data_IF_623989984577
#
_entry.id   IF_623989984577
#
_cell.length_a   1.000
_cell.length_b   1.000
_cell.length_c   1.000
_cell.angle_alpha   90.00
_cell.angle_beta   90.00
_cell.angle_gamma   90.00
#
_symmetry.space_group_name_H-M   'P 1'
#
loop_
_entity.id
_entity.type
_entity.pdbx_description
1 polymer ?
#
# COMPACT_ATOMS: atom_id res chain seq x y z
N UNK A 1 -15.48 57.94 34.15
CA UNK A 1 -16.13 56.30 33.40
C UNK A 1 -15.26 56.75 31.86
N UNK A 2 -14.22 55.84 32.14
CA UNK A 2 -14.07 54.20 31.63
C UNK A 2 -14.87 53.91 30.21
N UNK A 3 -13.91 53.92 29.24
CA UNK A 3 -13.87 52.33 28.50
C UNK A 3 -12.57 52.22 27.51
N UNK A 4 -12.07 51.29 27.43
CA UNK A 4 -10.78 50.93 26.61
C UNK A 4 -11.83 50.40 25.54
N UNK A 5 -11.08 50.30 24.41
CA UNK A 5 -11.35 48.73 23.17
C UNK A 5 -10.37 48.37 22.83
N UNK A 6 -9.88 47.47 23.59
CA UNK A 6 -9.07 46.30 23.43
C UNK A 6 -10.06 45.15 22.58
N UNK A 7 -9.31 44.55 22.17
CA UNK A 7 -9.38 43.06 21.41
C UNK A 7 -10.15 43.38 19.69
N UNK A 8 -9.22 42.45 19.01
CA UNK A 8 -8.37 40.90 19.18
C UNK A 8 -7.88 40.50 17.94
N UNK A 9 -6.55 40.87 17.46
CA UNK A 9 -6.26 40.34 16.27
C UNK A 9 -6.43 38.45 15.77
N UNK A 10 -7.52 38.24 15.27
CA UNK A 10 -7.28 36.93 14.87
C UNK A 10 -6.22 36.03 14.59
N UNK A 11 -5.25 35.63 15.14
CA UNK A 11 -4.16 35.09 14.36
C UNK A 11 -4.62 33.54 13.66
N UNK A 12 -5.04 33.40 12.53
CA UNK A 12 -5.35 32.55 11.97
C UNK A 12 -4.18 31.31 11.74
N UNK A 13 -4.60 30.92 12.75
CA UNK A 13 -2.77 29.11 12.26
C UNK A 13 -3.36 28.44 11.21
N UNK A 14 -2.13 29.15 9.78
CA UNK A 14 -2.40 28.21 8.68
C UNK A 14 -2.28 26.93 9.03
N UNK A 15 -2.70 25.55 9.25
CA UNK A 15 -2.36 24.52 9.30
C UNK A 15 -1.87 24.21 7.78
N UNK A 16 -0.55 23.72 7.65
CA UNK A 16 0.60 23.73 6.60
C UNK A 16 -0.15 22.91 5.40
N UNK A 17 -0.42 23.33 4.70
CA UNK A 17 -1.30 22.32 3.53
C UNK A 17 -0.35 21.84 2.99
N UNK A 18 -0.68 20.66 3.68
CA UNK A 18 -0.24 19.30 2.67
C UNK A 18 -0.31 19.13 1.66
N UNK A 19 0.79 19.36 0.67
CA UNK A 19 0.96 19.17 -0.73
C UNK A 19 0.77 17.36 -0.83
N UNK A 20 -0.14 17.58 -1.26
CA UNK A 20 -1.22 15.90 -1.33
C UNK A 20 -0.21 15.74 -2.56
N UNK A 21 0.84 14.21 -2.46
CA UNK A 21 1.34 13.33 -3.15
C UNK A 21 0.49 13.27 -4.26
N UNK A 22 0.48 13.18 -5.83
CA UNK A 22 -0.01 13.04 -6.69
C UNK A 22 -0.13 11.63 -6.88
N UNK A 23 -0.72 10.63 -6.82
CA UNK A 23 -0.92 8.86 -7.12
C UNK A 23 -0.35 8.86 -8.34
N UNK A 24 0.51 8.49 -8.73
CA UNK A 24 1.13 7.33 -10.34
C UNK A 24 0.70 6.13 -10.35
N UNK A 25 -0.37 6.19 -11.00
CA UNK A 25 -1.32 4.68 -11.69
C UNK A 25 -0.17 3.60 -12.45
N UNK A 26 -0.04 2.97 -12.07
CA UNK A 26 1.31 1.78 -12.94
C UNK A 26 0.42 0.85 -13.70
N UNK A 27 0.64 -0.18 -14.69
CA UNK A 27 0.44 -1.16 -15.20
C UNK A 27 0.44 -2.61 -14.92
N UNK A 28 -0.58 -3.25 -15.43
CA UNK A 28 -0.37 -4.61 -15.26
C UNK A 28 1.07 -4.90 -16.17
N UNK A 29 1.56 -4.51 -17.12
CA UNK A 29 2.50 -5.02 -17.73
C UNK A 29 4.05 -4.59 -17.18
N UNK A 30 3.55 -3.39 -16.49
CA UNK A 30 5.10 -2.82 -15.58
C UNK A 30 5.22 -4.15 -14.59
N UNK A 31 4.39 -4.77 -13.82
CA UNK A 31 4.52 -5.16 -12.97
C UNK A 31 4.47 -6.64 -13.20
N UNK A 32 4.21 -7.26 -14.64
CA UNK A 32 4.87 -8.38 -14.90
C UNK A 32 5.91 -8.38 -15.04
N UNK A 33 6.60 -7.22 -16.00
CA UNK A 33 8.14 -6.85 -16.27
C UNK A 33 8.99 -7.61 -14.68
N UNK A 34 8.20 -6.55 -13.90
CA UNK A 34 8.87 -6.76 -12.14
C UNK A 34 9.20 -8.64 -11.91
N UNK A 35 7.69 -9.20 -12.21
CA UNK A 35 8.04 -10.09 -11.25
C UNK A 35 8.60 -11.28 -11.76
N UNK A 36 9.05 -11.00 -13.21
CA UNK A 36 9.83 -11.93 -14.34
C UNK A 36 11.57 -11.54 -14.65
N UNK A 37 11.48 -10.32 -14.21
CA UNK A 37 12.68 -9.70 -14.31
C UNK A 37 13.69 -10.31 -13.26
N UNK A 38 15.12 -10.75 -13.67
CA UNK A 38 16.32 -10.97 -12.66
C UNK A 38 16.55 -10.15 -11.24
N UNK A 39 15.78 -8.73 -11.32
CA UNK A 39 16.41 -7.95 -10.37
C UNK A 39 16.41 -8.37 -9.39
N UNK A 40 17.61 -7.73 -8.24
CA UNK A 40 17.85 -8.25 -6.87
C UNK A 40 16.53 -7.86 -6.12
N UNK A 41 16.03 -7.19 -6.81
CA UNK A 41 13.98 -7.05 -5.77
C UNK A 41 13.47 -7.94 -5.85
N UNK A 42 13.79 -8.84 -4.96
CA UNK A 42 12.45 -10.15 -5.10
C UNK A 42 11.72 -9.82 -4.18
N UNK A 43 11.02 -8.72 -3.68
CA UNK A 43 9.68 -7.92 -3.12
C UNK A 43 8.49 -6.83 -4.07
N UNK A 44 8.06 -7.59 -4.80
CA UNK A 44 6.86 -6.79 -5.07
C UNK A 44 5.68 -6.56 -4.67
N UNK A 45 5.14 -5.73 -4.50
CA UNK A 45 3.38 -5.30 -3.79
C UNK A 45 2.71 -4.43 -4.72
N UNK A 46 1.43 -4.84 -4.76
CA UNK A 46 0.32 -4.11 -5.69
C UNK A 46 -0.64 -3.91 -5.04
N UNK A 47 -0.79 -2.11 -5.12
CA UNK A 47 -1.95 -2.06 -4.25
C UNK A 47 -2.91 -1.43 -5.25
N UNK A 48 -4.13 -2.62 -5.38
CA UNK A 48 -5.12 -2.16 -5.87
C UNK A 48 -6.52 -1.33 -5.55
N UNK A 49 -6.47 -0.48 -6.37
CA UNK A 49 -7.30 1.02 -5.65
C UNK A 49 -8.09 1.29 -7.03
N UNK A 50 -9.04 2.23 -6.31
CA UNK A 50 -10.54 2.78 -7.36
C UNK A 50 -10.24 4.35 -7.55
N UNK A 51 -9.95 4.99 -8.44
CA UNK A 51 -9.20 6.36 -8.38
C UNK A 51 -10.28 7.16 -8.12
N UNK A 52 -12.14 6.59 -8.38
CA UNK A 52 -13.09 7.49 -7.78
C UNK A 52 -13.60 7.10 -6.29
N UNK A 53 -12.82 6.24 -5.64
CA UNK A 53 -12.94 5.72 -4.20
C UNK A 53 -12.26 6.34 -3.16
N UNK A 54 -12.75 7.48 -2.38
CA UNK A 54 -11.71 7.67 -1.22
C UNK A 54 -11.54 7.25 -0.17
N UNK A 55 -11.67 6.12 -0.15
CA UNK A 55 -10.99 4.82 0.53
C UNK A 55 -9.80 4.67 0.05
N UNK A 56 -10.12 3.62 -1.10
CA UNK A 56 -9.00 3.43 -2.03
C UNK A 56 -7.82 4.12 -2.88
N UNK A 57 -8.25 5.85 -2.76
CA UNK A 57 -7.44 7.02 -3.01
C UNK A 57 -6.77 7.43 -1.60
N UNK A 58 -7.15 7.11 -0.96
CA UNK A 58 -6.18 6.90 0.85
C UNK A 58 -5.33 5.99 0.77
N UNK A 59 -5.71 4.92 0.44
CA UNK A 59 -4.68 3.68 0.16
C UNK A 59 -3.66 3.97 -1.13
N UNK A 60 -3.83 4.28 -2.41
CA UNK A 60 -2.97 4.70 -2.99
C UNK A 60 -1.87 5.54 -2.57
N UNK A 61 -2.63 6.86 -2.08
CA UNK A 61 -1.52 8.10 -1.53
C UNK A 61 -0.67 7.21 -0.68
N UNK A 62 -1.03 6.07 0.52
CA UNK A 62 0.21 5.80 1.66
C UNK A 62 0.51 5.26 0.77
N UNK A 63 0.85 3.93 -0.18
CA UNK A 63 1.66 2.99 -0.91
C UNK A 63 2.39 4.45 -1.81
N UNK A 64 1.94 5.41 -2.54
CA UNK A 64 2.73 6.77 -2.87
C UNK A 64 3.83 6.99 -2.12
N UNK A 65 3.43 7.50 -0.95
CA UNK A 65 4.42 8.05 0.21
C UNK A 65 5.60 6.79 0.77
N UNK A 66 4.91 5.50 0.67
CA UNK A 66 5.75 4.49 1.04
C UNK A 66 7.07 4.13 -0.14
N UNK A 67 6.08 4.54 -1.24
CA UNK A 67 7.22 3.69 -2.54
C UNK A 67 8.42 5.22 -3.09
N UNK A 68 7.71 6.34 -2.50
CA UNK A 68 8.58 7.61 -2.53
C UNK A 68 9.82 7.74 -1.65
N UNK A 69 9.29 7.07 -0.03
CA UNK A 69 10.40 7.10 1.45
C UNK A 69 11.17 6.09 1.23
N UNK A 70 12.13 5.96 2.38
CA UNK A 70 13.38 5.07 2.24
C UNK A 70 12.83 4.24 3.34
N UNK A 71 11.34 3.69 3.82
CA UNK A 71 11.15 2.72 4.81
C UNK A 71 11.80 1.75 4.28
N UNK A 72 11.11 0.95 2.81
CA UNK A 72 11.17 -0.39 1.88
C UNK A 72 11.80 0.30 0.73
N UNK A 73 12.99 0.44 1.01
CA UNK A 73 13.58 0.46 -0.81
C UNK A 73 14.17 -0.36 -0.83
N UNK A 74 13.84 -1.94 -0.63
CA UNK A 74 13.87 -3.18 -1.29
C UNK A 74 12.98 -3.94 -2.02
N UNK A 75 12.24 -3.17 -1.85
CA UNK A 75 10.51 -3.43 -2.32
C UNK A 75 10.12 -2.61 -3.41
N UNK A 76 9.40 -3.37 -4.74
CA UNK A 76 9.02 -2.36 -5.84
C UNK A 76 7.40 -2.72 -5.87
N UNK A 77 6.99 -1.22 -5.63
CA UNK A 77 5.61 -1.18 -5.36
C UNK A 77 4.86 -0.09 -6.19
N UNK A 78 3.28 -1.13 -6.83
CA UNK A 78 3.01 -0.68 -7.96
C UNK A 78 1.53 -0.72 -7.39
N UNK A 79 0.40 0.52 -7.78
CA UNK A 79 -0.47 1.06 -7.81
C UNK A 79 -1.50 1.12 -9.08
N UNK A 80 -2.29 0.02 -8.94
CA UNK A 80 -3.21 -0.28 -10.01
C UNK A 80 -4.16 0.13 -9.66
N UNK A 81 -5.25 0.52 -11.12
CA UNK A 81 -6.86 0.55 -10.92
C UNK A 81 -6.91 -0.80 -11.29
N UNK A 82 -7.55 -1.49 -10.56
CA UNK A 82 -8.54 -2.83 -10.77
C UNK A 82 -9.23 -2.97 -12.12
N UNK A 83 -10.12 -1.85 -12.92
CA UNK A 83 -10.90 -2.07 -13.77
C UNK A 83 -10.25 -1.50 -15.26
N UNK A 84 -9.17 -1.09 -15.34
CA UNK A 84 -8.05 -0.41 -16.82
C UNK A 84 -6.91 -2.08 -16.67
N UNK A 85 -6.79 -2.81 -15.08
CA UNK A 85 -5.64 -4.04 -15.10
C UNK A 85 -6.88 -4.92 -15.07
N UNK A 86 -8.23 -4.80 -15.46
CA UNK A 86 -9.17 -6.10 -14.91
C UNK A 86 -8.33 -7.83 -15.43
N UNK A 87 -7.73 -8.09 -16.27
CA UNK A 87 -7.48 -9.22 -16.13
C UNK A 87 -6.24 -10.00 -15.05
N UNK A 88 -5.34 -8.92 -14.80
CA UNK A 88 -3.88 -9.08 -13.83
C UNK A 88 -4.98 -8.92 -12.43
N UNK A 89 -5.73 -8.19 -12.38
CA UNK A 89 -7.09 -8.09 -10.69
C UNK A 89 -7.17 -9.43 -10.79
N UNK A 90 -8.40 -9.87 -11.91
CA UNK A 90 -8.46 -11.27 -12.04
C UNK A 90 -7.54 -12.13 -11.71
N UNK A 91 -6.53 -12.25 -12.41
CA UNK A 91 -5.45 -13.38 -11.59
C UNK A 91 -4.90 -13.26 -10.63
N UNK A 92 -5.01 -12.16 -9.71
CA UNK A 92 -4.68 -12.15 -8.44
C UNK A 92 -5.90 -12.15 -7.40
N UNK A 93 -6.86 -12.91 -7.85
CA UNK A 93 -8.49 -12.94 -7.57
C UNK A 93 -8.94 -12.43 -6.50
N UNK A 94 -8.50 -10.70 -7.20
CA UNK A 94 -9.54 -9.09 -6.31
C UNK A 94 -11.06 -9.39 -7.06
N UNK A 95 -11.77 -9.38 -6.11
CA UNK A 95 -13.25 -8.69 -5.96
C UNK A 95 -13.68 -7.76 -5.52
N UNK A 96 -12.74 -7.54 -4.67
CA UNK A 96 -12.81 -6.27 -3.52
C UNK A 96 -11.65 -5.32 -3.54
N UNK A 97 -12.31 -4.04 -3.67
CA UNK A 97 -11.16 -3.04 -3.57
C UNK A 97 -11.79 -2.20 -2.52
N UNK A 98 -10.16 -1.33 -2.00
CA UNK A 98 -9.09 -2.19 -2.28
C UNK A 98 -8.44 -2.88 -1.94
N UNK A 99 -7.64 -3.37 -2.21
CA UNK A 99 -6.91 -4.85 -1.78
C UNK A 99 -5.53 -4.40 -2.20
N UNK A 100 -4.48 -5.27 -1.73
CA UNK A 100 -2.85 -5.43 -1.29
C UNK A 100 -2.79 -6.92 -1.51
N UNK A 101 -1.60 -6.84 -2.35
CA UNK A 101 -1.42 -8.74 -3.21
C UNK A 101 0.42 -8.19 -2.69
N UNK A 102 1.07 -9.23 -2.16
CA UNK A 102 2.36 -9.36 -1.88
C UNK A 102 2.97 -10.66 -2.77
N UNK A 103 3.81 -10.64 -3.60
CA UNK A 103 4.98 -11.23 -4.16
C UNK A 103 6.40 -11.43 -3.76
N UNK A 104 6.86 -12.91 -3.47
CA UNK A 104 8.15 -12.85 -3.03
C UNK A 104 8.90 -13.48 -4.19
N UNK A 105 9.86 -13.17 -5.00
CA UNK A 105 10.62 -14.25 -6.23
C UNK A 105 9.46 -14.38 -7.02
N UNK A 106 8.86 -13.57 -7.42
CA UNK A 106 7.35 -13.67 -8.68
C UNK A 106 6.57 -14.53 -8.44
N UNK A 107 6.91 -15.13 -7.02
CA UNK A 107 5.26 -16.02 -6.33
C UNK A 107 4.02 -15.01 -5.56
N UNK A 108 3.28 -15.69 -5.53
CA UNK A 108 2.35 -14.98 -3.89
C UNK A 108 2.37 -15.21 -2.93
N UNK A 109 2.59 -14.68 -1.98
CA UNK A 109 2.41 -15.02 -0.55
C UNK A 109 0.92 -14.93 0.36
N UNK A 110 1.37 -16.05 0.77
CA UNK A 110 0.15 -16.72 1.40
C UNK A 110 0.01 -15.81 3.10
N UNK A 111 -1.12 -14.87 3.18
CA UNK A 111 -1.47 -14.05 4.39
C UNK A 111 -2.27 -14.54 5.62
N UNK A 112 -2.03 -14.82 6.42
CA UNK A 112 -3.04 -15.10 7.52
C UNK A 112 -3.11 -14.52 8.87
N UNK A 113 -4.54 -13.35 8.87
CA UNK A 113 -4.60 -12.80 9.82
C UNK A 113 -5.65 -13.09 10.88
N UNK A 114 -5.46 -12.80 11.93
CA UNK A 114 -5.78 -13.23 13.43
C UNK A 114 -7.83 -12.97 12.99
N UNK A 115 -8.53 -14.20 13.26
CA UNK A 115 -9.65 -14.33 12.71
C UNK A 115 -10.00 -14.55 11.62
N UNK A 116 -8.99 -14.53 10.50
CA UNK A 116 -9.70 -14.75 9.20
C UNK A 116 -8.83 -15.76 8.65
N UNK A 117 -9.60 -16.72 7.62
CA UNK A 117 -9.25 -17.49 6.81
C UNK A 117 -7.60 -16.85 5.71
N UNK A 118 -6.66 -18.24 6.02
CA UNK A 118 -5.56 -17.76 4.81
C UNK A 118 -6.16 -17.69 3.52
N UNK A 119 -5.24 -15.75 3.21
CA UNK A 119 -5.59 -15.28 1.67
C UNK A 119 -4.52 -14.76 1.40
N UNK A 120 -4.20 -14.85 0.13
CA UNK A 120 -3.36 -14.31 -0.67
C UNK A 120 -3.18 -12.96 -0.89
N UNK A 121 -4.17 -11.85 -0.47
CA UNK A 121 -4.77 -10.45 -0.24
C UNK A 121 -4.83 -10.38 0.86
N UNK A 122 -4.73 -8.86 1.77
CA UNK A 122 -5.35 -7.63 2.43
C UNK A 122 -6.50 -6.88 1.45
N UNK A 123 -7.78 -7.42 1.96
CA UNK A 123 -8.97 -6.60 1.55
C UNK A 123 -9.24 -4.93 2.50
N UNK A 124 -9.02 -4.32 1.87
CA UNK A 124 -9.89 -3.17 2.86
C UNK A 124 -8.60 -2.51 3.20
N UNK A 125 -8.70 -1.45 4.08
CA UNK A 125 -7.68 -0.43 4.31
C UNK A 125 -7.23 -0.52 5.86
N UNK A 126 -5.61 -0.93 6.17
CA UNK A 126 -5.31 -0.39 7.12
C UNK A 126 -4.17 0.66 7.74
N UNK A 127 -3.63 1.28 8.52
CA UNK A 127 -2.78 1.80 8.84
C UNK A 127 -1.62 2.23 7.36
N UNK A 128 -0.49 3.31 7.43
CA UNK A 128 0.25 3.26 6.43
C UNK A 128 1.59 2.60 7.31
N UNK A 129 1.22 2.23 8.53
CA UNK A 129 2.84 1.95 9.76
C UNK A 129 1.94 0.45 9.40
N UNK A 130 0.82 -0.30 9.34
CA UNK A 130 0.82 -1.40 9.25
C UNK A 130 0.86 -1.92 7.64
N UNK A 131 1.02 -1.31 7.02
CA UNK A 131 1.89 -1.76 5.47
C UNK A 131 2.90 -1.72 5.58
N UNK A 132 4.00 -0.55 5.56
CA UNK A 132 5.29 -0.73 6.11
C UNK A 132 5.83 -2.09 7.16
N UNK A 133 5.17 -2.31 7.98
CA UNK A 133 5.63 -3.54 9.39
C UNK A 133 5.17 -4.57 8.11
N UNK A 134 4.36 -5.01 7.78
CA UNK A 134 3.94 -6.04 6.43
C UNK A 134 4.64 -6.40 5.28
N UNK A 135 5.38 -4.96 4.72
CA UNK A 135 6.66 -5.36 4.05
C UNK A 135 7.88 -5.57 4.53
N UNK A 136 8.26 -5.36 6.30
CA UNK A 136 9.35 -5.51 6.96
C UNK A 136 9.46 -6.88 7.38
N UNK A 137 8.03 -7.27 7.87
CA UNK A 137 8.14 -8.56 8.12
C UNK A 137 8.12 -9.87 7.16
N UNK A 138 7.58 -9.76 5.63
CA UNK A 138 7.62 -10.60 4.65
C UNK A 138 9.50 -10.25 4.05
N UNK A 139 10.10 -9.37 4.51
CA UNK A 139 11.12 -9.50 4.14
C UNK A 139 12.13 -9.81 4.74
N UNK A 140 11.99 -9.79 6.16
CA UNK A 140 12.82 -11.07 7.00
C UNK A 140 12.50 -12.72 6.95
N UNK A 141 10.73 -13.04 6.75
CA UNK A 141 10.31 -14.36 6.00
C UNK A 141 10.89 -14.54 5.35
N UNK A 142 11.35 -14.03 4.24
CA UNK A 142 11.34 -14.45 2.95
C UNK A 142 12.76 -14.60 2.05
N UNK A 143 13.76 -14.09 3.29
CA UNK A 143 15.40 -14.72 3.37
C UNK A 143 15.34 -15.72 3.96
N UNK A 144 14.42 -16.18 4.82
CA UNK A 144 14.32 -17.80 5.04
C UNK A 144 14.44 -18.46 3.90
N UNK A 145 13.49 -18.36 3.03
CA UNK A 145 13.69 -19.02 1.49
C UNK A 145 12.75 -20.60 1.68
N UNK A 146 11.56 -20.25 2.20
CA UNK A 146 10.69 -21.52 2.79
C UNK A 146 9.29 -20.68 2.25
N UNK A 147 8.95 -22.55 1.22
CA UNK A 147 8.23 -22.40 0.34
C UNK A 147 6.68 -23.09 0.75
N UNK A 148 5.56 -22.98 0.65
CA UNK A 148 4.89 -21.76 0.41
C UNK A 148 5.14 -20.77 1.58
N UNK A 149 5.41 -19.58 0.65
CA UNK A 149 5.73 -18.60 1.99
C UNK A 149 4.04 -17.82 2.87
N UNK A 150 4.09 -18.74 3.90
CA UNK A 150 3.20 -17.86 5.11
C UNK A 150 3.37 -16.63 5.83
N UNK A 151 2.59 -15.47 5.65
CA UNK A 151 2.98 -14.37 6.34
C UNK A 151 1.93 -14.22 7.66
N UNK A 152 2.45 -14.34 8.61
CA UNK A 152 1.68 -14.10 10.15
C UNK A 152 1.46 -12.72 10.79
N UNK A 153 0.06 -12.08 10.52
CA UNK A 153 -0.10 -10.53 10.44
C UNK A 153 -0.84 -10.74 11.92
N UNK A 154 -0.64 -10.36 12.36
CA UNK A 154 -1.50 -9.62 14.07
C UNK A 154 -2.03 -8.63 14.14
N UNK A 155 -1.36 -7.58 13.48
CA UNK A 155 -2.32 -6.42 13.13
C UNK A 155 -2.69 -5.64 12.02
N UNK A 156 -3.85 -6.34 11.23
CA UNK A 156 -4.11 -5.86 10.01
C UNK A 156 -5.86 -5.13 9.70
#
# INVERSE_FOLDING_TARGET
MSAANSTTTTSSSEQPQQTKVPIRWDSASTVRDALTSKSDMKMVVCCFAEPFSPISTTLARWFEEIRMGDSVTYAQIFILDPFENSQFASECGIKTSPAVVLFWDGKPVSIQRNGWDEDTKIVGVSTKENYINVIRLLREVGEEEKYPMLLKVENL
#
